data_IF_533492521568
#
_entry.id   IF_533492521568
#
_cell.length_a   1.000
_cell.length_b   1.000
_cell.length_c   1.000
_cell.angle_alpha   90.00
_cell.angle_beta   90.00
_cell.angle_gamma   90.00
#
_symmetry.space_group_name_H-M   'P 1'
#
loop_
_entity.id
_entity.type
_entity.pdbx_description
1 polymer ?
#
# COMPACT_ATOMS: atom_id res chain seq x y z
N UNK A 1 -13.58 66.34 8.95
CA UNK A 1 -12.26 66.11 8.01
C UNK A 1 -11.74 64.59 8.25
N UNK A 2 -11.67 63.97 7.36
CA UNK A 2 -11.60 62.46 6.97
C UNK A 2 -10.67 62.83 6.20
N UNK A 3 -9.32 61.71 6.95
CA UNK A 3 -7.63 61.38 6.05
C UNK A 3 -8.69 59.58 6.51
N UNK A 4 -8.61 58.91 5.22
CA UNK A 4 -8.29 57.47 5.01
C UNK A 4 -7.02 57.16 4.56
N UNK A 5 -6.30 56.41 5.08
CA UNK A 5 -5.26 55.26 4.80
C UNK A 5 -5.32 54.56 3.87
N UNK A 6 -5.01 54.18 2.45
CA UNK A 6 -5.39 53.07 1.91
C UNK A 6 -4.37 52.19 2.20
N UNK A 7 -4.46 50.89 3.10
CA UNK A 7 -3.24 49.84 2.85
C UNK A 7 -3.58 48.99 1.70
N UNK A 8 -3.03 48.98 0.69
CA UNK A 8 -2.42 48.27 -0.54
C UNK A 8 -2.17 46.70 0.11
N UNK A 9 -3.29 46.06 -0.21
CA UNK A 9 -3.55 44.55 0.41
C UNK A 9 -2.88 43.72 -1.33
N UNK A 10 -1.36 43.65 -1.12
CA UNK A 10 -0.50 43.38 -2.41
C UNK A 10 -1.46 41.19 -2.24
N UNK A 11 -2.15 41.15 -3.01
CA UNK A 11 -2.92 40.09 -2.52
C UNK A 11 -2.19 38.99 -4.01
N UNK A 12 -1.28 38.59 -3.68
CA UNK A 12 -0.66 37.56 -5.03
C UNK A 12 -0.49 36.16 -4.62
N UNK A 13 -1.65 35.80 -5.63
CA UNK A 13 -1.63 34.78 -6.07
C UNK A 13 -2.92 33.53 -5.36
N UNK A 14 -3.81 33.82 -5.64
CA UNK A 14 -4.10 32.56 -6.27
C UNK A 14 -3.83 30.91 -6.73
N UNK A 15 -3.23 29.93 -6.30
CA UNK A 15 -3.56 29.11 -6.90
C UNK A 15 -3.30 27.39 -5.64
N UNK A 16 -4.72 26.72 -5.95
CA UNK A 16 -4.21 25.44 -5.03
C UNK A 16 -3.00 24.65 -5.35
N UNK A 17 -2.45 23.98 -4.55
CA UNK A 17 -1.12 23.64 -4.50
C UNK A 17 -1.13 22.00 -5.46
N UNK A 18 -1.41 22.12 -6.62
CA UNK A 18 -1.48 21.02 -7.53
C UNK A 18 -0.31 19.72 -7.37
N UNK A 19 -0.70 18.98 -6.52
CA UNK A 19 0.43 17.66 -6.33
C UNK A 19 1.09 17.85 -8.11
N UNK A 20 2.67 18.54 -7.97
CA UNK A 20 3.07 18.43 -9.05
C UNK A 20 4.20 17.16 -8.75
N UNK A 21 3.40 16.29 -9.84
CA UNK A 21 4.11 15.14 -10.20
C UNK A 21 5.66 15.72 -10.62
N UNK A 22 6.76 16.36 -9.85
CA UNK A 22 8.11 16.35 -9.87
C UNK A 22 8.60 15.23 -10.46
N UNK A 23 8.96 15.23 -11.82
CA UNK A 23 9.98 13.92 -11.62
C UNK A 23 11.32 14.16 -11.04
N UNK A 24 11.71 12.87 -10.14
CA UNK A 24 12.91 13.69 -9.32
C UNK A 24 13.77 13.39 -10.66
N UNK A 25 14.35 14.43 -10.40
CA UNK A 25 15.89 14.73 -11.00
C UNK A 25 17.26 14.27 -10.58
N UNK A 26 17.31 13.45 -10.19
CA UNK A 26 18.37 12.21 -9.30
C UNK A 26 18.07 11.14 -9.49
N UNK A 27 17.12 10.36 -10.00
CA UNK A 27 16.95 8.86 -9.90
C UNK A 27 18.28 7.75 -9.47
N UNK A 28 19.31 8.16 -9.78
CA UNK A 28 19.99 7.21 -9.29
C UNK A 28 20.34 7.70 -7.46
N UNK A 29 20.04 8.91 -7.25
CA UNK A 29 20.00 8.57 -5.80
C UNK A 29 18.95 8.27 -4.54
N UNK A 30 18.21 7.62 -4.80
CA UNK A 30 17.14 6.92 -4.75
C UNK A 30 17.88 5.40 -4.23
N UNK A 31 17.94 5.71 -2.98
CA UNK A 31 18.90 3.93 -2.53
C UNK A 31 17.27 3.19 -2.61
N UNK A 32 17.32 2.27 -3.26
CA UNK A 32 17.15 0.96 -3.71
C UNK A 32 16.31 0.50 -2.66
N UNK A 33 14.28 0.68 -2.92
CA UNK A 33 13.69 0.14 -2.22
C UNK A 33 14.25 -1.29 -1.63
N UNK A 34 14.18 -1.20 -0.13
CA UNK A 34 14.55 -3.11 0.22
C UNK A 34 13.69 -3.89 0.08
N UNK A 35 14.19 -5.19 0.16
CA UNK A 35 12.94 -6.42 -0.61
C UNK A 35 12.14 -6.37 0.71
N UNK A 36 10.59 -6.93 0.27
CA UNK A 36 9.77 -7.30 1.50
C UNK A 36 10.68 -8.56 2.20
N UNK A 37 9.96 -8.38 3.95
CA UNK A 37 9.98 -9.20 4.77
C UNK A 37 9.59 -10.66 4.20
N UNK A 38 10.09 -11.82 4.54
CA UNK A 38 9.41 -13.05 4.40
C UNK A 38 9.23 -13.43 6.18
N UNK A 39 7.42 -13.53 5.75
CA UNK A 39 6.86 -13.78 7.45
C UNK A 39 7.63 -14.89 7.35
N UNK A 40 7.41 -15.37 8.95
CA UNK A 40 8.17 -16.93 9.60
C UNK A 40 7.30 -17.86 9.06
N UNK A 41 7.56 -19.03 8.53
CA UNK A 41 6.78 -20.27 8.06
C UNK A 41 6.07 -20.87 9.73
N UNK A 42 4.69 -21.51 8.77
CA UNK A 42 3.86 -21.61 9.60
C UNK A 42 2.76 -20.41 10.46
N UNK A 43 3.28 -19.50 10.37
CA UNK A 43 2.48 -18.30 10.79
C UNK A 43 1.39 -18.10 10.10
N UNK A 44 0.41 -17.61 11.05
CA UNK A 44 -0.55 -16.90 10.03
C UNK A 44 -0.59 -15.52 9.00
N UNK A 45 0.03 -15.19 9.90
CA UNK A 45 0.94 -13.94 8.82
C UNK A 45 1.64 -14.27 7.44
N UNK A 46 2.26 -15.69 7.36
CA UNK A 46 2.47 -16.73 6.49
C UNK A 46 0.95 -17.01 5.66
N UNK A 47 0.31 -17.31 6.18
CA UNK A 47 -0.91 -17.75 5.41
C UNK A 47 -1.96 -16.90 4.92
N UNK A 48 -1.69 -15.42 5.32
CA UNK A 48 -2.06 -14.26 4.59
C UNK A 48 -1.30 -13.84 3.64
N UNK A 49 -0.15 -14.02 3.81
CA UNK A 49 1.04 -14.25 2.05
C UNK A 49 0.63 -14.87 1.29
N UNK A 50 0.41 -16.40 1.33
CA UNK A 50 0.25 -17.40 0.40
C UNK A 50 -1.20 -16.67 0.07
N UNK A 51 -2.17 -16.37 0.42
CA UNK A 51 -3.13 -16.06 0.30
C UNK A 51 -3.10 -15.20 -0.39
N UNK A 52 -2.64 -13.64 -0.20
CA UNK A 52 -2.65 -12.61 -1.18
C UNK A 52 -1.68 -13.07 -2.63
N UNK A 53 -0.79 -13.89 -2.23
CA UNK A 53 0.16 -14.67 -3.38
C UNK A 53 -0.91 -15.03 -4.67
N UNK A 54 -1.72 -16.13 -4.46
CA UNK A 54 -2.42 -16.93 -4.95
C UNK A 54 -3.21 -15.93 -5.43
N UNK A 55 -4.09 -14.83 -4.87
CA UNK A 55 -4.93 -13.32 -5.68
C UNK A 55 -5.57 -13.00 -4.54
N UNK A 56 -6.68 -12.19 -4.35
CA UNK A 56 -7.66 -11.26 -4.10
C UNK A 56 -8.47 -12.00 -2.51
N UNK A 57 -7.90 -11.35 -1.45
CA UNK A 57 -8.21 -11.79 -0.36
C UNK A 57 -9.57 -11.02 0.53
N UNK A 58 -10.27 -11.44 0.79
CA UNK A 58 -11.71 -11.09 1.61
C UNK A 58 -11.20 -11.53 3.57
N UNK A 59 -11.77 -10.69 4.51
CA UNK A 59 -12.03 -11.75 5.45
C UNK A 59 -12.74 -12.84 6.28
N UNK A 60 -13.64 -13.06 5.26
CA UNK A 60 -14.69 -14.41 4.74
C UNK A 60 -13.88 -14.96 4.61
N UNK A 61 -13.06 -15.11 2.98
CA UNK A 61 -11.97 -16.24 3.04
C UNK A 61 -11.12 -16.23 3.52
N UNK A 62 -10.69 -15.65 4.61
CA UNK A 62 -9.49 -15.97 5.33
C UNK A 62 -9.98 -16.87 6.55
N UNK A 63 -9.59 -18.62 6.20
CA UNK A 63 -10.36 -19.12 7.73
C UNK A 63 -9.51 -19.27 8.92
N UNK A 64 -8.27 -18.63 8.15
CA UNK A 64 -6.57 -19.07 9.30
C UNK A 64 -6.84 -17.56 10.73
N UNK A 65 -7.38 -16.91 10.58
CA UNK A 65 -7.49 -16.11 11.97
C UNK A 65 -8.96 -14.90 11.36
N UNK A 66 -9.58 -14.27 12.56
CA UNK A 66 -10.85 -13.12 12.29
C UNK A 66 -9.92 -11.80 12.00
N UNK A 67 -8.38 -12.04 11.87
CA UNK A 67 -8.03 -10.57 11.92
C UNK A 67 -7.26 -10.19 11.04
N UNK A 68 -7.95 -10.81 9.78
CA UNK A 68 -6.87 -10.55 8.27
C UNK A 68 -5.96 -9.53 8.22
N UNK A 69 -7.10 -8.05 8.15
CA UNK A 69 -6.55 -6.63 8.48
C UNK A 69 -5.36 -6.62 9.40
N UNK A 70 -5.39 -7.09 10.57
CA UNK A 70 -4.10 -6.99 11.29
C UNK A 70 -2.94 -7.64 10.49
N UNK A 71 -3.05 -8.72 10.13
CA UNK A 71 -1.97 -9.15 9.46
C UNK A 71 -1.38 -8.69 7.64
N UNK A 72 -2.19 -8.35 6.99
CA UNK A 72 -2.14 -7.16 6.19
C UNK A 72 -1.17 -6.22 6.26
N UNK A 73 -1.90 -5.46 7.85
CA UNK A 73 -0.82 -4.28 8.38
C UNK A 73 0.39 -4.60 8.73
N UNK A 74 0.83 -5.57 9.29
CA UNK A 74 1.93 -6.21 9.49
C UNK A 74 2.96 -6.05 8.09
N UNK A 75 2.17 -7.40 7.33
CA UNK A 75 3.12 -7.19 6.26
C UNK A 75 3.46 -5.62 4.92
N UNK A 76 2.56 -5.23 4.83
CA UNK A 76 3.04 -3.62 4.75
C UNK A 76 3.71 -3.41 5.78
N UNK A 77 4.31 -3.49 6.77
CA UNK A 77 5.22 -2.82 8.00
C UNK A 77 6.28 -3.62 7.66
N UNK A 78 6.40 -4.87 7.34
CA UNK A 78 7.78 -5.68 6.69
C UNK A 78 7.57 -5.28 5.03
N UNK A 79 7.56 -4.44 4.65
CA UNK A 79 7.42 -3.62 3.24
C UNK A 79 6.72 -4.58 1.99
N UNK A 80 5.72 -5.13 2.36
CA UNK A 80 4.93 -5.25 1.17
C UNK A 80 3.73 -4.75 0.45
N UNK A 81 3.90 -4.16 -0.54
CA UNK A 81 2.88 -3.07 -1.27
C UNK A 81 1.66 -4.08 -1.15
N UNK A 82 0.48 -3.53 -0.88
CA UNK A 82 -0.82 -4.39 -0.43
C UNK A 82 -1.70 -3.20 -1.24
N UNK A 83 -2.57 -3.50 -2.25
CA UNK A 83 -3.46 -2.08 -2.16
C UNK A 83 -4.99 -3.08 -1.50
N UNK A 84 -5.94 -2.07 -1.03
CA UNK A 84 -6.89 -2.55 -0.80
C UNK A 84 -8.54 -1.83 -1.31
N UNK A 85 -9.74 -2.23 -1.89
CA UNK A 85 -10.70 -2.06 -2.36
C UNK A 85 -11.72 -2.38 -1.23
N UNK A 86 -12.96 -1.71 -1.44
CA UNK A 86 -14.19 -1.44 -0.83
C UNK A 86 -14.98 -2.70 -1.71
N UNK A 87 -15.68 -4.28 -1.26
CA UNK A 87 -16.36 -4.58 -1.78
C UNK A 87 -17.67 -4.09 -1.39
N UNK A 88 -18.68 -4.64 -1.72
CA UNK A 88 -20.26 -5.37 -1.13
C UNK A 88 -20.56 -7.01 -1.06
N UNK A 89 -20.42 -7.06 0.21
CA UNK A 89 -20.61 -8.83 0.36
C UNK A 89 -21.71 -8.93 1.50
N UNK A 90 -22.48 -9.66 1.40
CA UNK A 90 -23.82 -9.93 2.02
C UNK A 90 -24.36 -9.26 3.12
N UNK A 91 -24.76 -7.96 2.02
CA UNK A 91 -24.92 -6.26 2.62
C UNK A 91 -24.16 -5.61 3.25
N UNK A 92 -23.22 -5.73 3.69
CA UNK A 92 -21.56 -4.90 3.84
C UNK A 92 -21.18 -4.98 2.93
N UNK A 93 -20.39 -3.50 3.55
CA UNK A 93 -18.98 -2.91 2.40
C UNK A 93 -18.16 -3.87 3.72
N UNK A 94 -17.12 -4.51 2.92
CA UNK A 94 -15.91 -5.23 3.55
C UNK A 94 -14.53 -4.84 2.89
N UNK A 95 -13.59 -5.17 2.89
CA UNK A 95 -12.35 -4.95 2.32
C UNK A 95 -11.85 -6.35 1.53
N UNK A 96 -11.34 -5.93 0.31
CA UNK A 96 -10.61 -6.69 -0.07
C UNK A 96 -9.29 -6.48 -0.49
N UNK A 97 -8.09 -7.27 -0.07
CA UNK A 97 -6.87 -7.02 -0.78
C UNK A 97 -6.27 -7.72 -1.76
N UNK A 98 -5.15 -7.07 -2.13
CA UNK A 98 -4.34 -7.63 -2.98
C UNK A 98 -2.87 -7.32 -3.03
N UNK A 99 -2.14 -7.68 -3.25
CA UNK A 99 -1.02 -7.57 -3.57
C UNK A 99 -0.44 -6.37 -4.74
N UNK A 100 -0.19 -4.98 -4.41
CA UNK A 100 0.16 -4.62 -5.74
C UNK A 100 1.94 -4.97 -6.46
N UNK A 101 1.55 -5.81 -7.55
CA UNK A 101 2.16 -6.02 -8.07
C UNK A 101 2.53 -5.04 -9.27
N UNK A 102 2.19 -3.83 -9.58
CA UNK A 102 3.24 -2.85 -10.21
C UNK A 102 4.28 -2.29 -9.20
N UNK A 103 4.73 -2.97 -7.63
CA UNK A 103 5.58 -2.13 -7.03
C UNK A 103 6.69 -3.50 -7.41
N UNK A 104 8.01 -2.97 -7.88
CA UNK A 104 9.02 -3.73 -8.17
C UNK A 104 9.10 -4.48 -7.37
N UNK A 105 9.49 -4.50 -5.99
CA UNK A 105 9.63 -5.01 -4.82
C UNK A 105 8.89 -5.89 -4.48
N UNK A 106 7.80 -5.88 -4.75
CA UNK A 106 6.63 -6.73 -4.39
C UNK A 106 6.75 -7.74 -5.18
N UNK A 107 6.97 -7.86 -6.72
CA UNK A 107 6.46 -8.02 -7.68
C UNK A 107 7.68 -9.39 -7.53
N UNK A 108 9.16 -9.04 -7.12
CA UNK A 108 10.37 -10.04 -7.07
C UNK A 108 10.24 -10.27 -6.24
N UNK A 109 9.52 -10.37 -4.88
CA UNK A 109 9.73 -11.02 -3.77
C UNK A 109 8.14 -11.76 -3.71
N UNK A 110 7.16 -11.56 -4.33
CA UNK A 110 6.18 -12.47 -4.54
C UNK A 110 6.60 -13.53 -5.76
N UNK A 111 7.41 -12.81 -6.41
CA UNK A 111 8.02 -14.06 -7.53
C UNK A 111 9.31 -15.69 -6.72
N UNK A 112 9.64 -14.46 -5.96
CA UNK A 112 10.72 -15.85 -5.17
C UNK A 112 9.90 -16.34 -4.25
N UNK A 113 8.65 -16.25 -3.51
CA UNK A 113 8.01 -16.74 -2.79
C UNK A 113 7.25 -17.66 -3.65
N UNK A 114 6.63 -17.76 -4.45
CA UNK A 114 6.01 -19.20 -5.60
C UNK A 114 7.40 -19.76 -5.55
N UNK A 115 8.40 -19.92 -6.20
CA UNK A 115 9.22 -20.89 -6.42
C UNK A 115 9.84 -21.66 -4.93
N UNK A 116 9.85 -20.87 -3.70
CA UNK A 116 10.16 -21.11 -2.27
C UNK A 116 9.04 -22.33 -1.97
N UNK A 117 7.33 -21.36 -2.43
CA UNK A 117 6.31 -22.77 -2.50
C UNK A 117 6.16 -23.75 -3.12
N UNK A 118 7.14 -23.74 -4.20
CA UNK A 118 6.61 -24.97 -5.07
C UNK A 118 7.77 -26.46 -5.11
N UNK A 119 9.13 -25.51 -3.97
CA UNK A 119 10.35 -26.08 -4.12
C UNK A 119 10.22 -27.00 -2.34
N UNK A 120 8.70 -27.07 -1.76
CA UNK A 120 8.64 -27.70 -0.38
C UNK A 120 7.53 -28.56 -1.15
#
# INVERSE_FOLDING_TARGET
MRSARPTEVNASALEPRRHSIAQDLFPDTIPPRPLPIFPEPNSVKESALLALVDGAIRQSGFVRSWRLAAYVRFLKDDGWEIVSREVAENGRTVAEYTLDLQDDATREAAARYRVRKGSA
#
